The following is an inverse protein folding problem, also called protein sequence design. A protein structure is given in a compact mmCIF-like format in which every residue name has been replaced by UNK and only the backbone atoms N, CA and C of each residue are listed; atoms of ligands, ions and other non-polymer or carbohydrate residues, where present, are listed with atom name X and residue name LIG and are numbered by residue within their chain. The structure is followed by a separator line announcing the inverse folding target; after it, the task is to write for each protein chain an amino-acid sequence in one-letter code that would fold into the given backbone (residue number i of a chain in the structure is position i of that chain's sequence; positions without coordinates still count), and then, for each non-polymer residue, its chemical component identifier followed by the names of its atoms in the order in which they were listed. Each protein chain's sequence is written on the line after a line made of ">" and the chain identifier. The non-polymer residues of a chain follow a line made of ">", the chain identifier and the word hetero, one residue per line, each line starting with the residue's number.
data_IF_177862509175
#
_entry.id   IF_177862509175
#
_cell.length_a   1.000
_cell.length_b   1.000
_cell.length_c   1.000
_cell.angle_alpha   90.00
_cell.angle_beta   90.00
_cell.angle_gamma   90.00
#
_symmetry.space_group_name_H-M   'P 1'
#
loop_
_entity.id
_entity.type
_entity.pdbx_description
1 polymer ?
#
# COMPACT_ATOMS: atom_id res chain seq x y z
N UNK A 1 14.71 -6.38 -27.83
CA UNK A 1 13.18 -6.22 -27.76
C UNK A 1 12.86 -5.20 -27.43
N UNK A 2 12.77 -4.11 -27.95
CA UNK A 2 11.56 -2.68 -27.11
C UNK A 2 10.47 -3.39 -26.52
N UNK A 3 10.45 -3.07 -24.90
CA UNK A 3 9.39 -3.58 -24.26
C UNK A 3 8.10 -3.25 -25.15
N UNK A 4 6.85 -3.62 -25.39
CA UNK A 4 5.97 -2.59 -25.49
C UNK A 4 5.33 -2.11 -24.81
N UNK A 5 4.66 -0.73 -24.93
CA UNK A 5 4.07 0.01 -24.34
C UNK A 5 2.90 -0.56 -23.34
N UNK A 6 2.96 -0.49 -22.29
CA UNK A 6 1.88 -0.60 -21.04
C UNK A 6 0.50 -0.45 -21.88
N UNK A 7 -0.87 -1.25 -21.62
CA UNK A 7 -1.95 -0.85 -21.56
C UNK A 7 -2.81 -0.33 -20.38
N UNK A 8 -2.23 -1.03 -18.85
CA UNK A 8 -2.07 -0.73 -17.56
C UNK A 8 -1.61 -0.28 -16.57
N UNK A 9 -1.66 0.75 -16.01
CA UNK A 9 -0.71 1.44 -14.92
C UNK A 9 -1.57 1.26 -13.90
N UNK A 10 -0.75 0.16 -12.75
CA UNK A 10 -1.75 -0.20 -11.88
C UNK A 10 -1.34 0.64 -10.89
N UNK A 11 -1.83 0.68 -9.90
CA UNK A 11 -1.41 1.33 -8.37
C UNK A 11 -1.70 0.36 -6.78
N UNK A 12 -0.80 0.25 -6.38
CA UNK A 12 -1.23 0.51 -4.75
C UNK A 12 -1.71 1.87 -4.40
N UNK A 13 -2.16 1.99 -3.24
CA UNK A 13 -2.96 3.06 -2.69
C UNK A 13 -1.61 3.36 -1.24
N UNK A 14 -1.66 2.88 -0.43
CA UNK A 14 -0.87 2.93 1.18
C UNK A 14 0.45 2.92 0.50
N UNK A 15 1.35 4.04 0.69
CA UNK A 15 2.29 4.31 0.46
C UNK A 15 2.71 4.39 -0.89
N UNK A 16 1.97 4.82 -1.86
CA UNK A 16 2.05 5.00 -3.26
C UNK A 16 1.28 6.38 -3.80
N UNK A 17 0.07 6.16 -3.84
CA UNK A 17 -0.67 6.98 -4.14
C UNK A 17 -0.91 8.13 -2.68
N UNK A 18 -0.92 8.08 -1.46
CA UNK A 18 -0.81 8.79 -0.17
C UNK A 18 0.19 8.18 0.64
N UNK A 19 0.29 9.33 1.79
CA UNK A 19 1.41 9.07 2.36
C UNK A 19 1.47 7.72 3.35
N UNK A 20 2.84 6.87 3.36
CA UNK A 20 2.52 5.31 3.72
C UNK A 20 2.03 5.56 5.27
N UNK A 21 1.59 4.75 5.47
CA UNK A 21 0.91 4.03 6.65
C UNK A 21 2.41 3.38 7.57
N UNK A 22 3.49 2.97 6.97
CA UNK A 22 4.61 2.71 7.43
C UNK A 22 5.02 3.78 7.77
N UNK A 23 5.03 4.84 7.73
CA UNK A 23 5.59 5.82 7.88
C UNK A 23 5.29 6.68 9.48
N UNK A 24 3.65 6.11 9.73
CA UNK A 24 3.25 5.79 11.22
C UNK A 24 3.83 4.93 12.37
N UNK A 25 3.95 4.05 11.68
CA UNK A 25 4.50 2.76 12.43
C UNK A 25 6.06 3.04 13.02
N UNK A 26 7.00 3.85 11.73
CA UNK A 26 7.49 3.90 11.77
C UNK A 26 8.14 5.03 12.99
N UNK A 27 7.46 6.06 13.12
CA UNK A 27 7.61 7.21 14.16
C UNK A 27 6.79 6.62 15.55
N UNK A 28 5.95 5.85 15.38
CA UNK A 28 5.31 5.13 16.58
C UNK A 28 6.36 4.39 17.29
N UNK A 29 7.40 3.38 16.41
CA UNK A 29 8.39 3.09 17.43
C UNK A 29 9.40 3.53 17.31
N UNK A 30 10.00 4.38 16.81
CA UNK A 30 11.04 5.80 17.41
C UNK A 30 10.44 5.88 18.54
N UNK A 31 9.31 6.50 18.94
CA UNK A 31 8.97 7.12 19.90
C UNK A 31 9.07 6.34 21.03
N UNK A 32 8.37 4.97 20.59
CA UNK A 32 8.82 3.97 22.31
C UNK A 32 10.02 3.64 22.27
N UNK A 33 10.80 4.14 21.74
CA UNK A 33 12.36 4.01 21.91
C UNK A 33 12.87 2.22 21.60
N UNK A 34 11.98 1.49 20.48
CA UNK A 34 12.14 0.55 20.61
C UNK A 34 12.85 0.16 18.93
N UNK A 35 13.48 -1.05 18.19
CA UNK A 35 13.71 -1.11 17.00
C UNK A 35 13.37 -0.94 16.27
N UNK A 36 13.20 -0.76 15.07
CA UNK A 36 12.58 -0.13 13.94
C UNK A 36 12.34 -1.45 13.08
N UNK A 37 11.17 -2.08 12.98
CA UNK A 37 9.89 -2.84 12.52
C UNK A 37 9.60 -3.84 13.14
N UNK A 38 9.29 -3.91 14.48
CA UNK A 38 8.97 -4.87 15.08
C UNK A 38 7.40 -5.15 14.60
N UNK A 39 6.42 -4.01 14.25
CA UNK A 39 5.21 -3.76 14.31
C UNK A 39 4.71 -4.49 13.18
N UNK A 40 5.88 -4.66 11.86
CA UNK A 40 5.52 -4.98 10.15
C UNK A 40 6.33 -6.70 10.62
N UNK A 41 7.50 -6.91 11.88
CA UNK A 41 7.48 -7.79 12.21
C UNK A 41 6.58 -9.07 12.64
N UNK A 42 5.88 -8.38 13.57
CA UNK A 42 5.00 -8.96 14.36
C UNK A 42 3.88 -9.44 13.68
N UNK A 43 3.35 -8.43 12.14
CA UNK A 43 1.89 -8.64 11.52
C UNK A 43 2.58 -9.87 10.27
N UNK A 44 4.01 -9.38 10.17
CA UNK A 44 4.12 -10.72 8.66
C UNK A 44 4.35 -11.89 9.79
N UNK A 45 4.19 -12.20 10.72
CA UNK A 45 4.39 -13.92 11.78
C UNK A 45 3.24 -14.41 11.86
N UNK A 46 1.61 -13.70 12.10
CA UNK A 46 0.43 -13.71 12.13
C UNK A 46 0.02 -13.96 10.69
N UNK A 47 0.50 -13.79 9.86
CA UNK A 47 0.04 -14.41 8.34
C UNK A 47 -0.04 -15.92 7.89
N UNK A 48 -0.91 -15.90 7.51
CA UNK A 48 -2.28 -15.43 7.11
C UNK A 48 -3.93 -15.13 7.90
N UNK A 49 -3.39 -15.63 9.07
CA UNK A 49 -4.60 -15.65 9.97
C UNK A 49 -4.52 -14.58 10.92
N UNK A 50 -3.99 -13.75 10.97
CA UNK A 50 -3.69 -12.75 11.99
C UNK A 50 -4.94 -12.36 11.95
N UNK A 51 -5.40 -10.81 12.83
CA UNK A 51 -6.43 -9.88 12.81
C UNK A 51 -6.31 -8.97 12.14
N UNK A 52 -5.18 -8.31 11.99
CA UNK A 52 -4.60 -7.51 10.59
C UNK A 52 -5.14 -8.28 9.25
N UNK A 53 -4.40 -9.57 8.82
CA UNK A 53 -4.78 -9.80 7.65
C UNK A 53 -6.44 -10.33 7.66
N UNK A 54 -7.43 -10.64 8.59
CA UNK A 54 -8.70 -10.84 8.38
C UNK A 54 -9.79 -9.73 8.36
N UNK A 55 -8.94 -8.45 9.33
CA UNK A 55 -9.45 -7.41 8.29
C UNK A 55 -9.16 -6.99 7.28
N UNK A 56 -7.85 -6.91 6.77
CA UNK A 56 -8.12 -6.64 5.05
C UNK A 56 -8.54 -7.35 4.42
N UNK A 57 -9.24 -8.66 4.74
CA UNK A 57 -9.92 -9.79 3.71
C UNK A 57 -11.12 -9.54 3.77
N UNK A 58 -11.72 -8.47 5.08
CA UNK A 58 -13.02 -8.40 5.13
C UNK A 58 -13.47 -9.57 5.56
N UNK A 59 -12.66 -10.52 6.29
CA UNK A 59 -13.54 -11.72 6.93
C UNK A 59 -13.68 -11.46 8.21
N UNK A 60 -13.56 -10.53 8.83
CA UNK A 60 -14.31 -9.86 10.28
C UNK A 60 -14.38 -8.30 10.13
N UNK A 61 -15.50 -8.28 11.28
CA UNK A 61 -15.64 -5.92 11.82
C UNK A 61 -14.90 -5.52 12.03
N UNK A 62 -14.49 -4.45 11.79
CA UNK A 62 -13.57 -3.16 12.12
C UNK A 62 -14.39 -3.59 14.17
N UNK A 63 -14.01 -3.80 15.03
CA UNK A 63 -14.66 -3.56 16.31
C UNK A 63 -14.10 -3.78 17.41
N UNK A 64 -14.20 -4.03 18.74
CA UNK A 64 -13.62 -3.99 19.98
C UNK A 64 -12.69 -5.60 19.76
N UNK A 65 -13.50 -6.83 19.40
CA UNK A 65 -12.58 -7.76 19.27
C UNK A 65 -11.47 -7.90 18.26
N UNK A 66 -11.56 -7.16 16.92
CA UNK A 66 -10.69 -7.32 16.23
C UNK A 66 -9.69 -5.95 16.89
N UNK A 67 -9.78 -5.18 17.63
CA UNK A 67 -8.61 -4.26 18.58
C UNK A 67 -8.17 -4.98 19.33
N UNK A 68 -9.05 -5.60 19.94
CA UNK A 68 -8.64 -6.47 21.47
C UNK A 68 -7.43 -8.21 20.90
N UNK A 69 -7.81 -8.67 19.54
CA UNK A 69 -6.88 -9.81 18.81
C UNK A 69 -5.82 -8.73 18.06
N UNK A 70 -5.91 -7.72 17.51
CA UNK A 70 -4.70 -7.22 16.87
C UNK A 70 -3.75 -6.79 17.98
N UNK A 71 -4.25 -6.37 19.06
CA UNK A 71 -3.68 -6.44 20.48
C UNK A 71 -2.28 -6.92 20.36
N UNK A 72 -3.20 -8.40 21.10
CA UNK A 72 -2.74 -9.63 21.07
C UNK A 72 -1.57 -10.13 20.09
N UNK A 73 -2.27 -9.80 18.71
CA UNK A 73 -0.62 -9.98 17.76
C UNK A 73 0.20 -9.42 17.80
N UNK A 74 0.43 -8.23 18.18
CA UNK A 74 1.51 -7.36 18.71
C UNK A 74 2.39 -7.28 19.88
N UNK A 75 1.83 -7.99 21.10
CA UNK A 75 2.15 -8.19 22.58
C UNK A 75 2.65 -9.89 22.43
N UNK A 76 3.03 -10.53 21.68
CA UNK A 76 3.76 -11.72 21.51
C UNK A 76 4.46 -11.81 21.84
N UNK A 77 5.56 -12.22 23.23
CA UNK A 77 6.59 -12.27 23.75
C UNK A 77 7.75 -13.27 22.82
N UNK A 78 7.36 -14.40 22.67
CA UNK A 78 8.19 -14.87 21.61
C UNK A 78 8.86 -14.24 20.54
N UNK A 79 8.02 -13.91 19.54
CA UNK A 79 7.76 -12.77 18.71
C UNK A 79 9.00 -11.70 19.25
N UNK A 80 8.85 -11.17 19.87
CA UNK A 80 9.18 -10.16 20.19
C UNK A 80 11.16 -10.55 20.45
N UNK A 81 11.04 -11.59 21.60
CA UNK A 81 12.87 -11.96 21.84
C UNK A 81 13.19 -12.22 20.57
N UNK A 82 12.50 -13.33 19.51
CA UNK A 82 13.54 -13.50 18.39
C UNK A 82 13.37 -12.68 17.55
N UNK A 83 12.72 -11.80 17.38
CA UNK A 83 12.71 -9.91 16.57
C UNK A 83 14.22 -9.37 17.53
N UNK A 84 14.07 -9.33 18.53
CA UNK A 84 14.46 -8.42 19.44
C UNK A 84 16.36 -9.31 19.13
N UNK A 85 16.29 -10.26 19.40
CA UNK A 85 17.87 -11.03 19.28
C UNK A 85 18.42 -10.77 17.83
N UNK A 86 17.58 -10.82 16.93
CA UNK A 86 18.19 -10.41 15.74
C UNK A 86 18.56 -9.14 15.37
N UNK A 87 17.47 -8.30 15.90
CA UNK A 87 18.32 -6.92 16.23
C UNK A 87 19.86 -6.58 16.59
N UNK A 88 19.98 -7.03 18.05
CA UNK A 88 21.00 -7.16 18.60
C UNK A 88 22.39 -7.76 17.67
N UNK A 89 21.88 -8.80 16.95
CA UNK A 89 22.99 -9.23 15.93
C UNK A 89 23.60 -8.54 15.16
N UNK A 90 22.59 -7.53 14.32
CA UNK A 90 22.75 -6.38 13.42
C UNK A 90 23.16 -5.47 14.15
N UNK A 91 23.06 -4.54 15.55
CA UNK A 91 22.99 -3.77 16.11
C UNK A 91 23.68 -3.86 17.11
N UNK A 92 25.03 -4.27 17.64
CA UNK A 92 25.71 -4.16 18.98
C UNK A 92 25.47 -3.38 20.25
N UNK A 93 25.49 -2.41 19.69
CA UNK A 93 24.60 -1.25 20.60
C UNK A 93 23.76 -1.71 21.28
N UNK A 94 22.68 -2.49 21.00
CA UNK A 94 21.17 -2.38 21.90
C UNK A 94 21.87 -3.28 23.10
N UNK A 95 20.84 -3.09 24.07
CA UNK A 95 20.64 -4.11 25.52
C UNK A 95 21.42 -5.46 25.02
N UNK A 96 21.85 -6.13 25.60
CA UNK A 96 21.95 -7.39 25.58
C UNK A 96 21.26 -8.56 25.93
N UNK A 97 20.26 -7.72 27.29
CA UNK A 97 18.83 -8.65 27.81
C UNK A 97 18.06 -7.85 26.89
N UNK A 98 17.41 -9.08 26.91
CA UNK A 98 16.02 -8.41 25.65
C UNK A 98 15.04 -8.02 26.88
N UNK A 99 14.68 -6.63 26.08
CA UNK A 99 13.73 -5.74 27.13
C UNK A 99 12.27 -6.21 27.09
N UNK A 100 11.74 -6.07 28.15
CA UNK A 100 10.16 -6.29 28.28
C UNK A 100 9.49 -6.45 26.12
N UNK A 101 8.35 -7.01 26.55
CA UNK A 101 7.70 -6.58 25.01
C UNK A 101 7.18 -5.43 25.76
N UNK A 102 7.17 -4.58 24.19
CA UNK A 102 6.81 -3.54 24.46
C UNK A 102 5.22 -2.66 24.43
N UNK A 103 4.61 -2.39 25.24
CA UNK A 103 3.47 -1.70 25.22
C UNK A 103 3.18 -0.76 24.35
N UNK A 104 2.32 -1.60 23.14
CA UNK A 104 1.98 -0.92 21.72
C UNK A 104 0.48 -0.91 22.21
N UNK A 105 -0.12 0.81 21.68
CA UNK A 105 -1.30 0.48 21.98
C UNK A 105 -1.68 0.02 20.18
N UNK A 106 -2.29 -0.65 20.24
CA UNK A 106 -2.70 -1.10 18.62
C UNK A 106 -4.07 -0.44 17.94
N UNK A 107 -4.96 -0.23 18.61
CA UNK A 107 -6.11 0.58 18.57
C UNK A 107 -5.56 2.09 17.90
N UNK A 108 -4.60 2.96 18.55
CA UNK A 108 -4.35 4.35 18.71
C UNK A 108 -3.46 3.94 17.08
N UNK A 109 -2.63 2.87 17.13
CA UNK A 109 -1.85 3.16 15.90
C UNK A 109 -2.74 3.25 15.19
N UNK A 110 -3.70 2.05 14.91
CA UNK A 110 -4.07 1.69 13.74
C UNK A 110 -4.61 3.07 13.19
N UNK A 111 -5.71 3.83 14.19
CA UNK A 111 -6.53 4.73 13.52
C UNK A 111 -5.43 6.39 13.27
N UNK A 112 -3.87 6.30 13.69
CA UNK A 112 -2.98 7.28 13.16
C UNK A 112 -2.57 6.62 11.79
N UNK A 113 -2.21 5.50 11.39
CA UNK A 113 -1.91 4.97 10.03
C UNK A 113 -3.27 5.14 9.06
N UNK A 114 -4.33 5.50 9.48
CA UNK A 114 -5.10 5.25 8.59
C UNK A 114 -5.42 7.02 8.65
N UNK A 115 -5.41 7.99 9.45
CA UNK A 115 -5.51 9.16 9.15
C UNK A 115 -4.23 9.82 8.36
N UNK A 116 -3.05 9.23 8.41
CA UNK A 116 -1.54 9.51 7.78
C UNK A 116 -2.05 9.02 6.36
N UNK A 117 -2.71 7.82 6.25
CA UNK A 117 -3.33 7.52 4.65
C UNK A 117 -4.20 8.05 3.82
N UNK A 118 -4.53 8.96 4.50
CA UNK A 118 -5.80 10.18 3.67
C UNK A 118 -5.05 11.20 3.06
N UNK A 119 -3.71 11.44 3.41
CA UNK A 119 -2.98 12.73 2.61
C UNK A 119 -2.74 12.16 1.71
N UNK A 120 -2.41 12.70 0.25
CA UNK A 120 -2.16 12.94 -0.65
C UNK A 120 -0.57 12.57 -0.75
N UNK A 121 0.01 11.60 -1.54
CA UNK A 121 1.66 12.26 -1.81
C UNK A 121 2.04 12.94 -2.46
N UNK A 122 2.75 13.74 -1.97
CA UNK A 122 3.49 15.08 -3.04
C UNK A 122 4.02 15.00 -4.35
N UNK A 123 4.34 13.83 -4.55
CA UNK A 123 4.88 13.93 -6.10
C UNK A 123 3.91 12.36 -6.88
N UNK A 124 3.63 11.51 -5.56
CA UNK A 124 2.75 10.47 -7.25
C UNK A 124 1.28 10.90 -7.33
N UNK A 125 0.48 11.97 -6.64
CA UNK A 125 -0.63 12.09 -6.98
C UNK A 125 -0.88 13.36 -8.01
N UNK A 126 0.09 14.12 -8.16
CA UNK A 126 0.02 15.13 -9.36
C UNK A 126 0.53 14.04 -10.54
N UNK A 127 1.36 13.01 -10.47
CA UNK A 127 1.45 12.34 -11.38
C UNK A 127 0.69 11.21 -11.52
N UNK A 128 -0.43 10.87 -10.78
CA UNK A 128 -1.64 10.15 -11.54
C UNK A 128 -2.32 10.89 -11.63
N UNK A 129 -3.00 12.25 -11.32
CA UNK A 129 -3.79 13.32 -12.27
C UNK A 129 -3.13 13.45 -13.39
N UNK A 130 -1.92 13.36 -13.65
CA UNK A 130 -1.39 13.90 -15.70
C UNK A 130 -1.09 13.07 -16.11
N UNK A 131 -1.29 11.96 -15.81
CA UNK A 131 -1.65 10.28 -16.63
C UNK A 131 -3.01 9.73 -16.70
N UNK A 132 -3.81 10.39 -15.87
CA UNK A 132 -5.46 10.03 -16.00
C UNK A 132 -5.45 11.27 -17.16
N UNK A 133 -5.22 12.27 -17.17
CA UNK A 133 -5.53 13.32 -18.08
C UNK A 133 -4.92 12.95 -19.33
N UNK A 134 -3.62 12.13 -19.36
CA UNK A 134 -3.58 12.06 -20.73
C UNK A 134 -4.28 11.28 -21.12
N UNK A 135 -4.76 10.69 -20.94
CA UNK A 135 -6.06 9.31 -21.80
C UNK A 135 -5.18 7.73 -22.28
N UNK A 136 -4.48 8.00 -21.98
CA UNK A 136 -3.46 6.88 -22.72
C UNK A 136 -3.93 5.83 -21.90
N UNK A 137 -3.87 5.34 -20.39
CA UNK A 137 -3.71 4.53 -20.19
C UNK A 137 -5.15 4.31 -19.52
N UNK A 138 -5.49 2.58 -18.90
CA UNK A 138 -5.96 2.14 -18.09
C UNK A 138 -4.93 2.20 -16.92
N UNK A 139 -6.21 3.01 -15.87
CA UNK A 139 -5.42 3.90 -14.56
C UNK A 139 -5.95 3.39 -13.50
N UNK A 140 -5.47 2.21 -12.99
CA UNK A 140 -6.24 0.95 -12.03
C UNK A 140 -5.27 0.89 -10.89
N UNK A 141 -6.38 0.87 -9.67
CA UNK A 141 -5.61 0.58 -8.21
C UNK A 141 -6.10 -1.01 -7.83
N UNK A 142 -4.85 -1.67 -7.34
CA UNK A 142 -5.18 -2.83 -6.29
C UNK A 142 -4.43 -2.83 -5.01
N UNK A 143 -5.20 -2.55 -3.93
CA UNK A 143 -4.67 -1.92 -2.87
C UNK A 143 -5.43 -2.92 -1.74
N UNK A 144 -4.73 -3.27 -0.39
CA UNK A 144 -4.87 -3.99 0.80
C UNK A 144 -5.86 -3.05 1.74
N UNK A 145 -7.07 -3.38 2.01
CA UNK A 145 -7.87 -2.23 2.50
C UNK A 145 -8.86 -2.51 3.80
N UNK A 146 -9.25 -1.61 4.47
CA UNK A 146 -10.05 -2.12 5.24
C UNK A 146 -11.61 -1.53 4.70
N UNK A 147 -12.66 -1.94 5.58
CA UNK A 147 -13.88 -1.80 5.69
C UNK A 147 -14.18 -1.07 7.15
N UNK A 148 -14.32 0.43 7.42
CA UNK A 148 -15.07 1.14 8.49
C UNK A 148 -16.43 1.12 8.51
N UNK A 149 -17.34 0.57 9.85
CA UNK A 149 -18.08 0.54 10.48
C UNK A 149 -18.95 1.95 9.21
N UNK A 150 -20.14 1.72 9.20
CA UNK A 150 -21.09 2.21 8.27
C UNK A 150 -21.12 4.16 8.63
N UNK A 151 -21.67 4.15 10.39
CA UNK A 151 -21.09 5.31 11.13
C UNK A 151 -19.95 6.07 11.21
N UNK A 152 -18.98 5.15 10.78
CA UNK A 152 -17.50 6.05 10.98
C UNK A 152 -17.42 7.16 9.84
N UNK A 153 -16.43 8.38 10.28
CA UNK A 153 -16.47 9.33 9.39
C UNK A 153 -15.51 9.16 7.80
N UNK A 154 -15.07 7.61 8.09
CA UNK A 154 -14.20 7.87 6.97
C UNK A 154 -14.90 6.59 5.41
N UNK A 155 -16.63 6.10 6.40
CA UNK A 155 -17.36 5.92 5.30
C UNK A 155 -18.24 6.65 4.69
N UNK A 156 -18.53 7.97 5.23
CA UNK A 156 -19.64 9.19 4.91
C UNK A 156 -19.75 9.34 3.27
N UNK A 157 -18.17 9.24 2.91
CA UNK A 157 -17.55 9.80 1.25
C UNK A 157 -17.67 8.89 0.14
N UNK A 158 -19.18 9.05 -0.58
CA UNK A 158 -19.07 8.46 -1.36
C UNK A 158 -17.75 7.96 -2.33
N UNK A 159 -17.70 6.98 -2.82
CA UNK A 159 -16.47 6.27 -3.34
C UNK A 159 -15.91 7.17 -4.06
N UNK A 160 -17.07 7.80 -5.51
CA UNK A 160 -16.55 8.61 -6.47
C UNK A 160 -16.46 10.14 -6.07
N UNK A 161 -16.69 10.52 -4.77
CA UNK A 161 -16.27 11.44 -4.68
C UNK A 161 -15.23 11.85 -3.73
N UNK A 162 -14.21 10.55 -3.18
CA UNK A 162 -12.99 10.52 -3.14
C UNK A 162 -12.13 11.49 -4.57
N UNK A 163 -11.52 12.24 -4.06
CA UNK A 163 -10.40 12.93 -5.15
C UNK A 163 -9.42 11.85 -5.98
N UNK A 164 -9.17 10.95 -4.80
CA UNK A 164 -8.13 9.94 -5.17
C UNK A 164 -8.50 8.87 -6.23
N UNK A 165 -9.95 8.44 -5.38
CA UNK A 165 -10.23 7.46 -6.39
C UNK A 165 -10.89 7.70 -7.22
N UNK A 166 -11.80 8.62 -7.34
CA UNK A 166 -12.14 9.18 -8.81
C UNK A 166 -11.39 9.63 -10.00
N UNK A 167 -10.01 9.35 -9.61
CA UNK A 167 -8.72 9.25 -11.18
C UNK A 167 -9.20 7.43 -11.48
N UNK A 168 -9.28 6.83 -10.43
CA UNK A 168 -9.07 5.17 -11.61
C UNK A 168 -10.10 4.35 -12.43
N UNK A 169 -9.77 4.32 -13.60
CA UNK A 169 -10.74 3.05 -14.03
C UNK A 169 -11.36 2.19 -13.78
N UNK A 170 -10.53 1.49 -12.52
CA UNK A 170 -10.85 0.12 -12.03
C UNK A 170 -10.20 -0.08 -10.46
N UNK A 171 -10.78 -0.31 -9.83
CA UNK A 171 -10.39 -0.20 -8.07
C UNK A 171 -10.82 -1.64 -7.74
N UNK A 172 -9.23 -2.31 -7.37
CA UNK A 172 -10.08 -3.67 -6.85
C UNK A 172 -9.45 -3.73 -5.20
N UNK A 173 -10.41 -3.87 -4.21
CA UNK A 173 -10.18 -3.38 -3.09
C UNK A 173 -10.60 -5.13 -2.17
N UNK A 174 -9.19 -4.94 -1.63
CA UNK A 174 -8.97 -6.55 -0.96
C UNK A 174 -10.25 -6.95 -0.16
N UNK A 175 -10.63 -5.88 0.84
CA UNK A 175 -11.46 -6.41 1.80
C UNK A 175 -13.26 -6.48 1.81
N UNK A 176 -12.91 -5.70 0.13
CA UNK A 176 -14.91 -6.46 -0.90
C UNK A 176 -14.37 -7.43 -1.36
N UNK A 177 -13.79 -8.23 -1.83
CA UNK A 177 -13.27 -9.02 -2.80
C UNK A 177 -12.78 -10.18 -2.09
N UNK A 178 -12.37 -10.14 -0.51
CA UNK A 178 -12.13 -11.43 0.02
C UNK A 178 -11.01 -11.54 -0.30
N UNK A 179 -10.19 -11.18 -0.78
CA UNK A 179 -8.47 -11.70 -1.53
C UNK A 179 -7.72 -10.45 -0.60
N UNK A 180 -6.45 -10.73 -0.55
CA UNK A 180 -5.41 -9.50 -0.54
C UNK A 180 -4.12 -9.80 -0.91
N UNK A 181 -3.16 -8.71 -1.37
CA UNK A 181 -1.84 -9.04 -1.59
C UNK A 181 -1.19 -9.49 -0.47
N UNK A 182 -0.48 -10.67 -0.62
CA UNK A 182 0.32 -11.10 -1.79
C UNK A 182 0.01 -12.65 -2.69
N UNK A 183 -1.59 -12.62 -2.01
CA UNK A 183 -2.26 -14.03 -2.89
C UNK A 183 -2.88 -13.70 -4.10
N UNK A 184 -2.09 -14.79 -4.99
CA UNK A 184 -1.48 -14.59 -6.51
C UNK A 184 -3.37 -14.41 -6.87
N UNK A 185 -3.99 -14.56 -6.49
CA UNK A 185 -5.75 -14.87 -7.17
C UNK A 185 -5.79 -13.26 -6.90
N UNK A 186 -5.57 -12.76 -6.08
CA UNK A 186 -5.92 -11.39 -6.32
C UNK A 186 -5.45 -10.64 -7.41
N UNK A 187 -4.31 -10.99 -8.06
CA UNK A 187 -3.72 -10.34 -9.37
C UNK A 187 -4.39 -10.96 -10.61
N UNK A 188 -5.10 -12.49 -10.65
CA UNK A 188 -5.59 -12.69 -11.69
C UNK A 188 -7.04 -11.98 -11.72
N UNK A 189 -7.57 -11.53 -10.34
CA UNK A 189 -8.71 -10.91 -10.51
C UNK A 189 -8.60 -9.39 -11.24
N UNK A 190 -7.37 -8.87 -10.44
CA UNK A 190 -6.82 -7.70 -11.19
C UNK A 190 -7.04 -7.42 -12.94
N UNK A 191 -6.27 -8.61 -13.12
CA UNK A 191 -6.08 -8.92 -14.79
C UNK A 191 -7.77 -9.03 -15.04
N UNK A 192 -8.19 -10.03 -14.79
CA UNK A 192 -9.86 -10.20 -15.49
C UNK A 192 -10.78 -8.59 -15.12
N UNK A 193 -10.32 -7.85 -14.19
CA UNK A 193 -10.99 -6.75 -13.82
C UNK A 193 -10.84 -5.67 -15.14
N UNK A 194 -9.51 -5.66 -15.19
CA UNK A 194 -8.73 -4.23 -16.35
C UNK A 194 -9.19 -4.85 -17.57
N UNK A 195 -9.00 -6.08 -17.80
CA UNK A 195 -9.60 -6.61 -19.11
C UNK A 195 -11.15 -7.07 -19.81
N UNK A 196 -11.94 -6.65 -18.19
CA UNK A 196 -13.59 -6.45 -18.77
C UNK A 196 -13.86 -5.13 -19.18
N UNK A 197 -12.59 -3.95 -18.13
CA UNK A 197 -13.06 -2.57 -18.46
C UNK A 197 -12.61 -2.71 -19.85
N UNK A 198 -11.47 -2.79 -20.63
CA UNK A 198 -10.85 -2.35 -21.70
C UNK A 198 -11.59 -2.63 -22.63
N UNK A 199 -12.31 -4.45 -22.77
CA UNK A 199 -12.99 -4.48 -23.64
C UNK A 199 -14.70 -3.93 -23.69
N UNK A 200 -14.90 -3.53 -22.33
CA UNK A 200 -16.19 -2.98 -22.36
C UNK A 200 -15.97 -1.52 -23.22
N UNK A 201 -14.98 -0.83 -23.06
CA UNK A 201 -14.43 0.28 -23.65
C UNK A 201 -13.96 0.56 -24.54
N UNK A 202 -13.96 -0.37 -25.52
CA UNK A 202 -12.59 -1.05 -27.09
C UNK A 202 -13.07 0.18 -27.99
N UNK A 203 -14.59 0.68 -28.30
CA UNK A 203 -15.02 1.69 -29.05
C UNK A 203 -14.63 2.99 -28.95
N UNK A 204 -14.62 3.63 -27.01
CA UNK A 204 -14.00 5.04 -27.32
C UNK A 204 -12.64 5.42 -28.17
N UNK A 205 -13.07 6.38 -27.66
CA UNK A 205 -11.41 7.10 -28.34
C UNK A 205 -9.95 6.23 -27.56
N UNK A 206 -10.36 6.49 -25.96
CA UNK A 206 -9.04 6.08 -25.58
C UNK A 206 -8.86 4.85 -25.87
N UNK A 207 -10.36 3.58 -26.09
CA UNK A 207 -10.03 2.16 -26.44
C UNK A 207 -9.22 1.87 -27.52
N UNK A 208 -9.64 2.42 -28.63
CA UNK A 208 -9.17 2.78 -30.09
C UNK A 208 -7.57 3.05 -29.96
N UNK A 209 -7.66 4.10 -29.65
CA UNK A 209 -6.09 4.45 -29.23
C UNK A 209 -5.00 3.49 -28.47
N UNK A 210 -5.30 2.84 -27.59
CA UNK A 210 -4.96 1.94 -26.68
C UNK A 210 -5.00 0.15 -26.90
N UNK A 211 -5.71 0.27 -27.92
CA UNK A 211 -5.54 -0.98 -28.87
C UNK A 211 -6.49 -2.05 -27.61
N UNK A 212 -7.80 -1.68 -26.69
CA UNK A 212 -7.89 -2.37 -26.17
C UNK A 212 -9.11 -3.54 -26.45
N UNK A 213 -9.60 -3.46 -27.51
CA UNK A 213 -10.13 -4.51 -28.15
C UNK A 213 -9.48 -6.00 -28.16
N UNK A 214 -8.22 -5.34 -28.38
CA UNK A 214 -7.41 -7.13 -27.96
C UNK A 214 -7.42 -7.88 -26.44
N UNK A 215 -7.92 -6.39 -25.85
CA UNK A 215 -7.96 -7.07 -24.51
C UNK A 215 -6.83 -7.05 -23.15
N UNK A 216 -6.44 -7.09 -22.11
CA UNK A 216 -5.58 -7.02 -21.33
C UNK A 216 -4.36 -7.92 -20.94
N UNK A 217 -3.19 -8.05 -21.40
CA UNK A 217 -2.72 -9.69 -20.57
C UNK A 217 -1.55 -8.96 -19.21
N UNK A 218 -1.35 -9.84 -18.36
CA UNK A 218 -0.47 -9.67 -17.19
C UNK A 218 0.69 -8.71 -17.79
N UNK A 219 1.35 -9.07 -19.15
CA UNK A 219 2.31 -8.60 -19.38
C UNK A 219 2.47 -7.13 -19.73
N UNK A 220 1.08 -6.24 -20.20
CA UNK A 220 0.45 -5.48 -20.67
C UNK A 220 0.30 -4.45 -18.92
N UNK A 221 0.53 -4.71 -18.27
CA UNK A 221 0.45 -4.09 -16.64
C UNK A 221 1.35 -3.82 -16.42
N UNK A 222 1.85 -2.95 -15.71
CA UNK A 222 3.13 -1.77 -14.87
C UNK A 222 2.34 -1.82 -13.63
N UNK A 223 2.93 -2.26 -12.72
CA UNK A 223 2.11 -2.12 -11.11
C UNK A 223 3.65 -1.55 -10.34
N UNK A 224 2.61 -0.93 -9.33
CA UNK A 224 3.57 0.03 -8.47
C UNK A 224 3.12 0.17 -6.88
N UNK A 225 4.62 -0.27 -6.31
CA UNK A 225 3.83 -1.04 -4.98
C UNK A 225 4.91 -0.49 -4.24
N UNK A 226 4.82 -0.24 -2.96
CA UNK A 226 6.05 -0.12 -1.63
C UNK A 226 6.25 -1.81 -0.96
N UNK A 227 5.58 -2.54 -1.09
CA UNK A 227 5.90 -3.83 -0.37
C UNK A 227 6.56 -4.55 -1.17
N UNK A 228 8.02 -4.83 -0.77
CA UNK A 228 8.78 -6.25 -1.68
C UNK A 228 7.59 -7.36 -2.17
N UNK A 229 7.45 -8.14 -1.22
CA UNK A 229 6.46 -9.46 -0.93
C UNK A 229 5.45 -9.34 -2.33
N UNK A 230 4.42 -8.27 -2.73
CA UNK A 230 3.51 -7.66 -2.97
C UNK A 230 4.03 -7.82 -4.92
N UNK A 231 5.44 -6.89 -4.71
CA UNK A 231 5.79 -6.72 -6.05
C UNK A 231 6.56 -8.31 -6.89
N UNK A 232 6.89 -9.18 -5.38
CA UNK A 232 7.45 -10.32 -5.96
C UNK A 232 5.96 -11.53 -6.78
N UNK A 233 5.31 -11.32 -6.10
CA UNK A 233 3.81 -12.15 -6.65
C UNK A 233 3.38 -11.63 -7.88
N UNK A 234 3.33 -10.24 -7.77
CA UNK A 234 2.82 -9.11 -8.99
C UNK A 234 3.74 -9.79 -10.12
N UNK A 235 5.08 -9.48 -10.16
CA UNK A 235 6.33 -10.81 -11.27
C UNK A 235 6.18 -11.66 -11.35
N UNK A 236 5.72 -12.63 -10.28
CA UNK A 236 5.34 -14.42 -10.94
C UNK A 236 3.86 -14.15 -11.28
N UNK A 237 3.27 -13.49 -11.33
CA UNK A 237 1.86 -12.89 -11.93
C UNK A 237 2.31 -12.75 -13.46
N UNK A 238 3.31 -12.38 -13.95
CA UNK A 238 3.72 -11.85 -15.19
C UNK A 238 3.42 -10.38 -15.38
N UNK A 239 3.66 -9.44 -14.52
CA UNK A 239 3.00 -8.05 -14.34
C UNK A 239 5.27 -7.36 -14.67
N UNK A 240 4.51 -6.36 -14.89
CA UNK A 240 6.17 -5.49 -14.51
C UNK A 240 6.23 -4.63 -13.66
N UNK A 241 6.73 -4.41 -12.71
CA UNK A 241 7.00 -4.02 -11.49
C UNK A 241 7.38 -2.53 -11.35
N UNK A 242 7.20 -1.58 -10.55
CA UNK A 242 7.92 -0.75 -10.20
C UNK A 242 7.84 -0.15 -8.45
N UNK A 243 8.70 -0.24 -7.31
CA UNK A 243 9.07 0.11 -5.97
C UNK A 243 9.06 1.08 -5.96
N UNK A 244 7.68 1.59 -5.10
CA UNK A 244 7.75 2.66 -4.36
C UNK A 244 8.41 3.06 -3.42
N UNK A 245 9.77 3.81 -3.00
CA UNK A 245 10.30 3.96 -2.11
C UNK A 245 9.73 4.80 -0.97
N UNK A 246 9.89 4.05 0.90
CA UNK A 246 9.29 5.17 1.70
C UNK A 246 9.54 6.17 1.65
N UNK A 247 8.85 7.64 1.64
CA UNK A 247 9.28 8.70 1.60
C UNK A 247 9.89 9.84 0.02
N UNK A 248 10.28 8.62 -0.64
CA UNK A 248 11.03 8.84 -1.81
C UNK A 248 10.43 8.49 -3.31
N UNK A 249 9.01 8.66 -2.77
CA UNK A 249 8.30 8.21 -4.51
C UNK A 249 8.39 9.34 -5.74
N UNK A 250 8.97 9.98 -5.64
CA UNK A 250 9.48 10.81 -6.90
C UNK A 250 10.09 10.16 -7.73
N UNK A 251 11.15 8.95 -6.82
CA UNK A 251 12.04 8.26 -7.74
C UNK A 251 10.76 7.32 -8.44
N UNK A 252 9.90 6.40 -7.85
CA UNK A 252 8.95 6.11 -8.39
C UNK A 252 8.34 6.95 -9.76
N UNK A 253 7.96 8.10 -9.93
CA UNK A 253 7.93 8.79 -10.83
C UNK A 253 8.83 8.56 -11.66
N UNK A 254 10.24 9.38 -12.02
CA UNK A 254 10.56 9.08 -12.70
C UNK A 254 11.00 7.93 -13.21
N UNK A 255 10.47 7.05 -12.74
CA UNK A 255 10.82 5.60 -13.63
C UNK A 255 9.68 5.38 -14.18
N UNK A 256 8.21 5.51 -13.57
CA UNK A 256 6.68 6.02 -14.65
C UNK A 256 7.13 6.55 -15.54
N UNK A 257 7.86 7.99 -15.59
CA UNK A 257 7.77 8.80 -16.79
C UNK A 257 8.83 7.87 -17.82
N UNK A 258 9.58 7.22 -17.60
CA UNK A 258 10.61 6.19 -18.87
C UNK A 258 9.56 5.24 -19.13
N UNK A 259 8.47 4.82 -18.72
CA UNK A 259 7.73 3.37 -18.88
C UNK A 259 6.85 4.08 -19.49
N UNK A 260 5.87 5.03 -19.33
CA UNK A 260 5.01 5.79 -20.25
C UNK A 260 5.26 6.75 -21.06
N UNK A 261 6.37 7.43 -21.51
CA UNK A 261 6.89 8.71 -22.22
C UNK A 261 6.32 9.52 -22.02
N UNK A 262 5.96 10.14 -20.56
CA UNK A 262 5.06 11.05 -20.31
C UNK A 262 5.56 12.28 -19.38
N UNK A 263 5.46 13.65 -19.21
CA UNK A 263 6.22 14.30 -17.92
C UNK A 263 5.13 14.31 -16.87
N UNK A 264 5.50 13.48 -15.81
CA UNK A 264 4.26 13.53 -15.00
C UNK A 264 4.37 13.92 -13.63
N UNK A 265 5.83 14.09 -13.28
CA UNK A 265 6.30 15.10 -12.24
C UNK A 265 5.68 16.41 -12.13
N UNK A 266 5.50 16.93 -10.49
CA UNK A 266 4.92 17.64 -9.71
C UNK A 266 5.91 18.94 -9.96
N UNK A 267 5.77 19.71 -9.03
CA UNK A 267 6.87 20.97 -8.58
C UNK A 267 7.26 20.80 -7.60
N UNK A 268 6.79 19.85 -6.56
CA UNK A 268 7.22 19.37 -5.27
C UNK A 268 8.56 18.78 -4.90
N UNK A 269 9.86 19.79 -4.13
CA UNK A 269 10.66 19.58 -3.76
C UNK A 269 10.97 17.75 -3.61
N UNK A 270 12.16 17.22 -4.33
CA UNK A 270 12.72 16.15 -4.49
C UNK A 270 13.47 15.78 -2.76
N UNK A 271 12.82 16.30 -1.90
CA UNK A 271 13.12 16.01 -0.49
C UNK A 271 12.83 14.85 0.42
N UNK A 272 13.39 13.61 0.60
CA UNK A 272 12.60 12.66 1.39
C UNK A 272 11.75 13.46 2.38
N UNK A 273 10.89 12.34 2.83
CA UNK A 273 9.93 12.04 4.11
C UNK A 273 10.79 11.67 5.13
N UNK A 274 11.50 11.98 6.21
CA UNK A 274 11.60 11.75 7.20
C UNK A 274 10.61 11.50 8.39
N UNK A 275 11.06 10.30 9.17
CA UNK A 275 10.90 10.19 10.22
C UNK A 275 10.32 11.25 10.89
N UNK A 276 9.06 10.99 11.43
CA UNK A 276 8.95 12.70 12.58
C UNK A 276 8.91 12.46 13.89
N UNK A 277 10.12 12.86 14.90
CA UNK A 277 10.63 12.46 15.70
C UNK A 277 10.03 13.59 16.88
N UNK A 278 9.21 14.38 16.45
CA UNK A 278 8.30 15.37 17.56
C UNK A 278 8.43 14.61 18.61
N UNK A 279 8.51 13.96 19.29
CA UNK A 279 8.62 13.04 20.67
C UNK A 279 8.26 13.90 22.15
N UNK A 280 7.36 13.92 22.61
CA UNK A 280 7.01 14.10 23.92
C UNK A 280 8.12 13.00 24.88
N UNK A 281 8.59 12.83 24.76
CA UNK A 281 9.46 11.97 26.20
C UNK A 281 7.60 11.05 26.35
N UNK A 282 7.42 9.58 26.13
CA UNK A 282 6.62 9.28 27.41
C UNK A 282 6.86 9.30 28.43
N UNK A 283 6.12 10.04 29.54
CA UNK A 283 6.56 9.35 30.80
C UNK A 283 6.19 8.18 31.49
N UNK A 284 7.37 7.70 31.64
CA UNK A 284 7.07 6.32 32.27
C UNK A 284 6.39 6.03 33.54
#
# INVERSE_FOLDING_TARGET
>A
MESSRPKVILFDIGGVCVISPFQSILDYELRLGIPPGWINYSLSKTAPSGFWHQLETGSIPMDAAFFAGFNRDLHDAARWNAFYTAQQAKNPQLPKQVPPVPNVDGEWLFFDMMASARAPDPWMFPALQKLRESGKYIVAALSNTVIFPPDHEYSKTAFFEDPLRSLFDVFVSSAHVGLRKPDPRIYELAVQKVDEFARANAHSDRGKAGNWADGVKPNDIVFLDDIGENLKAARQAGFRTIKVPLGKAYEAVEELEKVTALTLAGSHPKIPIKPNFHGQKAKI
#
